data_IF_958161964247
#
_entry.id   IF_958161964247
#
_cell.length_a   1.000
_cell.length_b   1.000
_cell.length_c   1.000
_cell.angle_alpha   90.00
_cell.angle_beta   90.00
_cell.angle_gamma   90.00
#
_symmetry.space_group_name_H-M   'P 1'
#
loop_
_entity.id
_entity.type
_entity.pdbx_description
1 polymer ?
#
# COMPACT_ATOMS: atom_id res chain seq x y z
N UNK A 1 -6.10 -8.99 -10.54
CA UNK A 1 -5.59 -9.04 -8.47
C UNK A 1 -4.25 -9.67 -8.63
N UNK A 2 -3.86 -9.88 -10.12
CA UNK A 2 -2.07 -9.86 -9.89
C UNK A 2 -1.69 -8.87 -9.00
N UNK A 3 -1.43 -8.06 -10.10
CA UNK A 3 -0.59 -6.67 -9.64
C UNK A 3 -1.20 -6.21 -7.97
N UNK A 4 -2.64 -6.02 -7.63
CA UNK A 4 -3.07 -6.19 -6.15
C UNK A 4 -2.01 -6.91 -4.86
N UNK A 5 -2.04 -8.31 -5.26
CA UNK A 5 -1.15 -8.94 -4.55
C UNK A 5 0.74 -8.71 -4.47
N UNK A 6 1.23 -7.94 -5.89
CA UNK A 6 2.40 -8.00 -5.83
C UNK A 6 2.39 -6.36 -4.76
N UNK A 7 1.27 -5.87 -5.03
CA UNK A 7 1.54 -4.01 -4.13
C UNK A 7 1.32 -4.81 -2.34
N UNK A 8 0.44 -5.65 -2.32
CA UNK A 8 0.55 -6.15 -0.91
C UNK A 8 2.03 -6.83 -0.43
N UNK A 9 2.41 -7.60 -1.19
CA UNK A 9 4.18 -7.63 -0.53
C UNK A 9 4.84 -6.76 -0.76
N UNK A 10 4.63 -5.82 -1.52
CA UNK A 10 5.62 -4.54 -1.21
C UNK A 10 5.20 -3.70 -0.18
N UNK A 11 3.92 -3.25 0.21
CA UNK A 11 3.80 -2.84 1.76
C UNK A 11 4.23 -3.97 2.64
N UNK A 12 4.27 -5.02 2.92
CA UNK A 12 4.37 -6.14 4.30
C UNK A 12 6.34 -5.71 4.02
N UNK A 13 6.59 -5.89 2.99
CA UNK A 13 8.19 -5.52 2.91
C UNK A 13 8.83 -3.91 3.32
N UNK A 14 7.93 -3.17 3.13
CA UNK A 14 8.01 -1.80 3.23
C UNK A 14 7.95 -1.80 4.88
N UNK A 15 6.74 -2.68 5.48
CA UNK A 15 6.66 -2.04 6.62
C UNK A 15 7.93 -2.96 7.55
N UNK A 16 8.47 -3.79 7.27
CA UNK A 16 9.56 -4.37 8.01
C UNK A 16 10.87 -3.60 7.76
N UNK A 17 11.15 -2.74 6.58
CA UNK A 17 12.31 -1.92 6.66
C UNK A 17 11.77 -1.01 7.20
N UNK A 18 10.30 -0.33 7.32
CA UNK A 18 10.25 0.77 8.53
C UNK A 18 10.46 0.35 9.99
N UNK A 19 9.85 -0.89 10.34
CA UNK A 19 10.59 -1.52 11.52
C UNK A 19 11.57 -1.47 12.16
N UNK A 20 12.44 -2.20 11.05
CA UNK A 20 13.94 -2.32 11.04
C UNK A 20 14.59 -0.91 11.33
N UNK A 21 13.97 0.05 10.42
CA UNK A 21 14.68 1.84 10.54
C UNK A 21 14.31 2.15 11.95
N UNK A 22 13.15 1.99 12.37
CA UNK A 22 12.56 2.57 13.68
C UNK A 22 13.48 2.36 15.07
N UNK A 23 13.88 0.86 15.02
CA UNK A 23 14.79 0.14 15.84
C UNK A 23 16.16 1.21 15.89
N UNK A 24 16.84 1.02 14.97
CA UNK A 24 18.22 1.08 14.51
C UNK A 24 17.94 2.79 15.27
N UNK A 25 17.16 3.36 14.43
CA UNK A 25 17.20 4.96 15.15
C UNK A 25 17.31 4.93 16.64
N UNK A 26 16.05 4.32 17.26
CA UNK A 26 16.13 4.01 18.65
C UNK A 26 16.83 3.66 19.49
N UNK A 27 17.78 2.64 18.72
CA UNK A 27 19.19 2.23 19.24
C UNK A 27 20.83 3.26 18.56
N UNK A 28 20.04 4.54 18.09
CA UNK A 28 21.43 5.49 17.59
C UNK A 28 21.75 5.10 16.39
N UNK A 29 21.78 4.06 15.99
CA UNK A 29 22.49 3.36 14.93
C UNK A 29 21.97 4.02 13.47
N UNK A 30 21.10 4.84 13.15
CA UNK A 30 19.90 5.37 12.36
C UNK A 30 19.98 6.72 12.33
N UNK A 31 20.21 7.96 11.46
CA UNK A 31 19.75 9.30 11.27
C UNK A 31 18.23 9.41 11.28
N UNK A 32 17.79 10.43 11.48
CA UNK A 32 16.21 11.23 11.61
C UNK A 32 15.89 10.79 10.15
N UNK A 33 16.83 11.61 9.40
CA UNK A 33 16.29 11.21 7.78
C UNK A 33 16.21 10.00 7.08
N UNK A 34 16.91 8.76 7.89
CA UNK A 34 16.69 7.95 6.94
C UNK A 34 15.53 7.13 7.69
N UNK A 35 15.21 7.63 8.53
CA UNK A 35 13.71 6.93 9.44
C UNK A 35 13.01 7.65 8.57
N UNK A 36 12.96 8.58 8.40
CA UNK A 36 12.25 9.73 8.03
C UNK A 36 11.60 8.77 6.19
N UNK A 37 12.67 8.67 5.62
CA UNK A 37 12.68 8.14 4.18
C UNK A 37 12.15 6.41 4.46
N UNK A 38 12.20 5.99 5.51
CA UNK A 38 11.54 4.59 5.33
C UNK A 38 10.03 4.58 5.55
N UNK A 39 9.83 5.72 6.61
CA UNK A 39 8.22 6.24 6.73
C UNK A 39 7.19 6.38 5.16
N UNK A 40 8.00 7.27 4.42
CA UNK A 40 7.97 8.11 3.32
C UNK A 40 7.18 7.36 2.75
N UNK A 41 8.56 5.58 2.36
CA UNK A 41 8.46 5.05 1.29
C UNK A 41 7.33 3.92 1.68
N UNK A 42 7.00 3.57 3.05
CA UNK A 42 5.82 2.85 3.84
C UNK A 42 4.35 3.54 3.58
N UNK A 43 4.63 4.43 3.56
CA UNK A 43 3.57 5.56 3.33
C UNK A 43 2.83 5.76 2.02
N UNK A 44 4.35 5.75 0.81
CA UNK A 44 3.43 5.76 -0.38
C UNK A 44 3.10 4.77 -0.67
N UNK A 45 3.65 3.23 -0.20
CA UNK A 45 3.25 2.15 -0.56
C UNK A 45 1.67 1.38 -0.50
N UNK A 46 1.78 2.11 0.94
CA UNK A 46 0.13 1.54 1.69
C UNK A 46 -0.77 2.64 0.22
N UNK A 47 -0.69 3.89 0.36
CA UNK A 47 -1.51 4.89 -0.53
C UNK A 47 -1.58 3.92 -1.80
N UNK A 48 -0.58 3.36 -2.64
CA UNK A 48 -1.09 3.09 -3.96
C UNK A 48 -1.78 1.24 -3.80
N UNK A 49 -1.96 1.04 -2.47
CA UNK A 49 -2.62 -0.19 -2.43
C UNK A 49 -4.01 0.11 -2.38
N UNK A 50 -3.93 1.27 -1.43
CA UNK A 50 -5.72 1.90 -1.12
C UNK A 50 -6.73 1.86 -2.99
N UNK A 51 -5.14 2.74 -3.67
CA UNK A 51 -5.66 2.93 -4.86
C UNK A 51 -6.31 2.12 -6.11
N UNK A 52 -5.25 0.93 -5.78
CA UNK A 52 -5.24 -0.06 -6.59
C UNK A 52 -6.79 -1.08 -5.95
N UNK A 53 -7.08 -0.93 -5.13
CA UNK A 53 -8.42 -1.88 -4.45
C UNK A 53 -9.04 -0.95 -4.54
N UNK A 54 -9.18 0.67 -4.46
CA UNK A 54 -10.53 0.93 -4.83
C UNK A 54 -10.82 1.33 -6.51
N UNK A 55 -9.87 0.99 -7.00
CA UNK A 55 -10.13 0.69 -8.80
C UNK A 55 -9.97 -0.60 -9.10
N UNK A 56 -9.90 -1.87 -8.60
CA UNK A 56 -10.36 -2.74 -8.32
C UNK A 56 -12.12 -3.45 -8.14
N UNK A 57 -12.65 -2.38 -6.86
CA UNK A 57 -14.03 -2.30 -7.13
C UNK A 57 -14.53 -1.35 -7.70
N UNK A 58 -14.41 -0.59 -8.40
CA UNK A 58 -15.12 -0.05 -9.58
C UNK A 58 -14.82 -0.48 -10.79
N UNK A 59 -14.01 -1.42 -10.98
CA UNK A 59 -14.06 -2.07 -12.46
C UNK A 59 -14.88 -3.51 -11.81
N UNK A 60 -14.78 -3.59 -10.80
CA UNK A 60 -15.62 -5.04 -10.88
C UNK A 60 -17.11 -4.40 -10.95
N UNK A 61 -17.57 -3.16 -10.09
CA UNK A 61 -19.00 -2.63 -10.62
C UNK A 61 -19.03 -2.18 -11.90
N UNK A 62 -18.29 -1.76 -12.31
CA UNK A 62 -18.77 -1.48 -13.66
C UNK A 62 -18.96 -3.04 -14.55
N UNK A 63 -18.69 -3.89 -14.55
CA UNK A 63 -18.55 -4.91 -14.94
C UNK A 63 -20.06 -5.59 -14.88
N UNK A 64 -20.50 -5.67 -13.14
CA UNK A 64 -21.71 -6.17 -12.95
C UNK A 64 -22.93 -5.09 -13.68
N UNK A 65 -22.37 -3.51 -13.84
CA UNK A 65 -23.39 -2.69 -14.51
C UNK A 65 -23.78 -3.57 -16.00
N UNK A 66 -22.91 -3.64 -16.59
CA UNK A 66 -22.65 -4.38 -18.34
C UNK A 66 -23.11 -5.50 -18.24
N UNK A 67 -23.72 -6.43 -17.02
CA UNK A 67 -24.44 -7.34 -16.88
C UNK A 67 -26.00 -7.09 -16.49
N UNK A 68 -26.09 -5.82 -16.38
CA UNK A 68 -27.47 -6.04 -15.95
C UNK A 68 -27.93 -5.44 -13.79
N UNK A 69 -26.46 -5.57 -13.43
CA UNK A 69 -26.91 -5.26 -12.12
C UNK A 69 -26.68 -3.53 -11.83
N UNK A 70 -27.18 -3.02 -10.58
CA UNK A 70 -27.25 -1.04 -10.73
C UNK A 70 -25.65 -0.86 -10.41
N UNK A 71 -25.17 0.13 -11.06
CA UNK A 71 -23.79 0.89 -10.51
C UNK A 71 -23.83 1.34 -9.37
N UNK A 72 -24.67 1.68 -8.49
CA UNK A 72 -24.63 2.40 -7.19
C UNK A 72 -25.98 1.46 -6.86
N UNK A 73 -25.82 1.21 -5.41
CA UNK A 73 -27.32 0.44 -4.53
C UNK A 73 -27.75 1.62 -3.86
#
# INVERSE_FOLDING_TARGET
RQELHQMQKKVASDSLAYHMSSRKFEEGMLSTFDLHTAAQTLLESKIKELQMQMLLIIKQRLVGYYQGENLIR
#
